data_IF_765521606154
#
_entry.id   IF_765521606154
#
_cell.length_a   1.000
_cell.length_b   1.000
_cell.length_c   1.000
_cell.angle_alpha   90.00
_cell.angle_beta   90.00
_cell.angle_gamma   90.00
#
_symmetry.space_group_name_H-M   'P 1'
#
loop_
_entity.id
_entity.type
_entity.pdbx_description
1 polymer ?
#
# COMPACT_ATOMS: atom_id res chain seq x y z
N UNK A 1 -21.73 0.52 13.96
CA UNK A 1 -20.85 1.03 13.58
C UNK A 1 -21.36 1.88 12.32
N UNK A 2 -21.67 3.00 12.36
CA UNK A 2 -22.62 3.37 11.52
C UNK A 2 -21.62 3.97 9.96
N UNK A 3 -21.18 3.56 9.04
CA UNK A 3 -20.52 3.68 8.09
C UNK A 3 -21.02 5.48 7.70
N UNK A 4 -19.77 6.66 7.94
CA UNK A 4 -20.03 7.67 7.52
C UNK A 4 -19.12 8.35 6.25
N UNK A 5 -18.70 7.34 5.64
CA UNK A 5 -18.02 7.72 4.11
C UNK A 5 -17.69 6.32 3.44
N UNK A 6 -17.97 6.36 2.25
CA UNK A 6 -17.53 5.03 1.57
C UNK A 6 -17.08 5.57 0.13
N UNK A 7 -16.25 4.97 0.02
CA UNK A 7 -15.58 5.16 -1.68
C UNK A 7 -14.49 3.99 -2.06
N UNK A 8 -15.00 3.72 -3.55
CA UNK A 8 -13.83 2.11 -4.09
C UNK A 8 -12.45 2.72 -4.49
N UNK A 9 -11.87 3.78 -4.42
CA UNK A 9 -10.58 4.08 -4.10
C UNK A 9 -10.20 4.26 -3.32
N UNK A 10 -8.63 4.09 -2.97
CA UNK A 10 -7.69 4.06 -2.03
C UNK A 10 -7.34 5.50 -1.70
N UNK A 11 -7.39 6.52 -2.69
CA UNK A 11 -6.65 7.62 -2.47
C UNK A 11 -7.86 8.57 -1.74
N UNK A 12 -9.38 7.94 -2.46
CA UNK A 12 -10.70 9.26 -1.49
C UNK A 12 -10.68 8.78 0.06
N UNK A 13 -10.40 7.21 0.32
CA UNK A 13 -10.31 6.79 1.69
C UNK A 13 -8.97 7.56 2.27
N UNK A 14 -7.81 7.69 1.82
CA UNK A 14 -6.77 8.31 2.59
C UNK A 14 -7.14 9.52 2.85
N UNK A 15 -7.42 10.28 2.27
CA UNK A 15 -7.67 12.11 1.61
C UNK A 15 -9.13 12.08 2.81
N UNK A 16 -10.30 11.74 3.04
CA UNK A 16 -11.38 11.41 3.88
C UNK A 16 -10.65 11.17 5.70
N UNK A 17 -9.90 10.19 5.46
CA UNK A 17 -9.05 10.18 6.94
C UNK A 17 -8.18 10.92 7.25
N UNK A 18 -7.25 11.62 6.62
CA UNK A 18 -6.45 12.98 6.71
C UNK A 18 -7.20 13.65 6.97
N UNK A 19 -8.46 13.98 6.46
CA UNK A 19 -9.35 15.27 6.40
C UNK A 19 -10.25 15.08 8.16
N UNK A 20 -10.05 14.15 8.89
CA UNK A 20 -10.91 13.94 9.77
C UNK A 20 -12.21 13.42 10.01
N UNK A 21 -12.61 13.05 9.04
CA UNK A 21 -13.78 11.88 8.70
C UNK A 21 -13.76 11.02 8.99
N UNK A 22 -13.46 10.00 10.11
CA UNK A 22 -13.36 9.03 10.86
C UNK A 22 -11.59 8.10 10.80
N UNK A 23 -12.46 6.74 10.99
CA UNK A 23 -11.07 5.77 11.32
C UNK A 23 -11.24 5.54 9.51
N UNK A 24 -10.16 4.73 8.79
CA UNK A 24 -10.06 4.11 7.86
C UNK A 24 -9.10 2.59 8.04
N UNK A 25 -9.48 1.51 7.46
CA UNK A 25 -8.50 0.57 7.09
C UNK A 25 -7.61 1.20 6.32
N UNK A 26 -6.18 1.70 6.17
CA UNK A 26 -5.02 1.26 4.98
C UNK A 26 -4.03 1.44 5.11
N UNK A 27 -3.52 0.67 3.97
CA UNK A 27 -1.91 -0.29 3.43
C UNK A 27 -0.99 1.05 4.03
N UNK A 28 -0.13 0.25 4.80
CA UNK A 28 0.82 1.44 5.39
C UNK A 28 2.26 1.89 4.31
N UNK A 29 2.04 1.28 2.74
CA UNK A 29 3.19 1.48 2.28
C UNK A 29 2.75 3.07 0.99
N UNK A 30 1.60 3.42 1.52
CA UNK A 30 1.46 5.12 0.33
C UNK A 30 1.42 5.78 1.95
N UNK A 31 1.01 5.35 2.82
CA UNK A 31 0.35 5.88 4.32
C UNK A 31 1.99 6.11 4.84
N UNK A 32 3.55 6.16 4.65
CA UNK A 32 4.32 6.15 5.38
C UNK A 32 4.37 8.08 5.50
N UNK A 33 4.31 8.52 4.39
CA UNK A 33 5.19 9.94 4.82
C UNK A 33 3.69 10.80 5.44
N UNK A 34 2.29 10.45 5.90
CA UNK A 34 1.58 10.96 6.24
C UNK A 34 1.99 10.55 7.98
N UNK A 35 2.61 9.70 8.41
CA UNK A 35 2.39 8.79 10.02
C UNK A 35 3.84 10.02 10.10
N UNK A 36 4.46 10.30 9.19
CA UNK A 36 5.55 11.65 9.88
C UNK A 36 5.41 12.62 10.21
N UNK A 37 4.26 13.25 9.54
CA UNK A 37 3.76 14.31 9.34
C UNK A 37 2.25 14.64 11.03
N UNK A 38 2.19 13.01 11.78
CA UNK A 38 1.16 13.24 12.88
C UNK A 38 0.35 13.61 11.78
N UNK A 39 -0.32 13.36 10.65
CA UNK A 39 -1.50 13.75 9.84
C UNK A 39 -2.60 12.10 10.07
N UNK A 40 -1.59 10.91 10.46
CA UNK A 40 -2.54 9.53 10.92
C UNK A 40 -1.83 8.85 12.02
N UNK A 41 -2.90 8.37 13.23
CA UNK A 41 -2.14 7.24 13.82
C UNK A 41 -2.71 6.03 13.80
N UNK A 42 -1.61 5.38 14.27
CA UNK A 42 -2.54 4.18 13.85
C UNK A 42 -2.87 3.62 15.39
N UNK A 43 -4.03 3.11 15.35
CA UNK A 43 -4.71 2.68 16.48
C UNK A 43 -4.30 1.27 17.07
N UNK A 44 -4.36 0.24 16.10
CA UNK A 44 -4.29 -1.00 16.38
C UNK A 44 -3.34 -1.76 15.76
N UNK A 45 -1.79 -1.26 17.10
CA UNK A 45 -0.46 -1.42 15.97
C UNK A 45 -0.13 -3.15 15.96
N UNK A 46 -0.82 -3.89 17.05
CA UNK A 46 -0.73 -5.65 16.96
C UNK A 46 -1.69 -6.20 16.41
N UNK A 47 -2.27 -5.44 15.28
CA UNK A 47 -3.40 -6.11 14.37
C UNK A 47 -3.39 -5.59 13.32
N UNK A 48 -3.35 -6.68 12.29
CA UNK A 48 -3.61 -6.85 10.71
C UNK A 48 -4.91 -6.78 9.74
N UNK A 49 -5.20 -6.16 9.84
CA UNK A 49 -6.65 -6.04 8.87
C UNK A 49 -6.20 -7.22 8.04
N UNK A 50 -5.28 -7.21 7.07
CA UNK A 50 -5.22 -8.10 6.15
C UNK A 50 -3.61 -7.86 5.09
N UNK A 51 -2.85 -9.31 4.73
CA UNK A 51 -2.16 -8.97 4.17
C UNK A 51 -1.72 -9.28 2.80
N UNK A 52 -1.38 -8.37 1.78
CA UNK A 52 -2.10 -8.44 0.45
C UNK A 52 -0.79 -8.56 -0.46
N UNK A 53 -0.64 -9.25 -1.79
CA UNK A 53 0.52 -9.37 -2.15
C UNK A 53 0.45 -8.67 -3.23
N UNK A 54 1.44 -8.05 -3.98
CA UNK A 54 0.63 -7.27 -5.40
C UNK A 54 1.80 -8.22 -6.14
N UNK A 55 1.06 -8.62 -7.32
CA UNK A 55 1.69 -9.39 -8.51
C UNK A 55 1.89 -8.23 -9.88
N UNK A 56 2.66 -8.72 -10.51
CA UNK A 56 3.13 -8.41 -11.87
C UNK A 56 2.44 -8.93 -12.99
N UNK A 57 1.54 -8.54 -13.25
CA UNK A 57 0.54 -9.29 -14.42
C UNK A 57 0.86 -9.06 -15.91
N UNK A 58 1.09 -10.17 -16.22
CA UNK A 58 2.12 -10.10 -18.24
C UNK A 58 1.08 -11.04 -18.54
N UNK A 59 0.54 -10.80 -19.46
CA UNK A 59 -0.36 -11.60 -20.63
C UNK A 59 0.29 -13.02 -21.46
N UNK A 60 1.75 -12.66 -21.26
CA UNK A 60 2.58 -14.31 -21.58
C UNK A 60 4.10 -14.03 -20.96
N UNK A 61 5.18 -15.46 -20.27
CA UNK A 61 5.94 -15.00 -20.22
C UNK A 61 6.65 -15.62 -21.78
N UNK A 62 6.37 -15.86 -22.67
CA UNK A 62 7.10 -16.46 -24.12
C UNK A 62 7.59 -14.53 -24.71
N UNK A 63 8.79 -14.90 -24.94
CA UNK A 63 9.25 -13.67 -25.84
C UNK A 63 8.99 -12.45 -25.27
N UNK A 64 9.56 -12.44 -24.05
CA UNK A 64 8.70 -10.71 -23.38
C UNK A 64 10.23 -10.16 -23.82
N UNK A 65 9.71 -8.71 -24.48
CA UNK A 65 10.26 -8.08 -24.40
C UNK A 65 11.43 -7.36 -23.83
N UNK A 66 12.98 -7.24 -24.45
CA UNK A 66 13.85 -6.20 -23.36
C UNK A 66 13.28 -5.62 -22.50
N UNK A 67 12.22 -4.16 -22.98
CA UNK A 67 12.40 -3.73 -22.29
C UNK A 67 11.31 -3.84 -21.28
N UNK A 68 10.48 -4.65 -21.13
CA UNK A 68 9.47 -5.42 -20.29
C UNK A 68 10.57 -6.27 -19.04
N UNK A 69 11.31 -6.91 -19.50
CA UNK A 69 12.22 -7.44 -18.47
C UNK A 69 13.41 -6.23 -17.67
N UNK A 70 13.57 -5.47 -18.08
CA UNK A 70 14.32 -4.65 -17.72
C UNK A 70 13.19 -3.53 -16.85
N UNK A 71 12.24 -3.27 -17.01
CA UNK A 71 10.71 -2.78 -16.32
C UNK A 71 10.93 -3.45 -15.03
N UNK A 72 10.98 -4.81 -15.08
CA UNK A 72 10.80 -5.46 -14.08
C UNK A 72 11.60 -5.53 -12.90
N UNK A 73 13.15 -5.95 -13.57
CA UNK A 73 14.06 -5.77 -12.86
C UNK A 73 14.58 -4.72 -11.75
N UNK A 74 13.80 -3.64 -12.89
CA UNK A 74 13.52 -2.14 -12.03
C UNK A 74 12.96 -2.02 -10.65
N UNK A 75 11.77 -2.49 -11.00
CA UNK A 75 10.19 -2.66 -9.99
C UNK A 75 10.69 -3.39 -8.80
N UNK A 76 11.31 -4.89 -9.07
CA UNK A 76 12.21 -5.98 -8.21
C UNK A 76 12.69 -4.89 -7.03
N UNK A 77 13.80 -4.19 -7.75
CA UNK A 77 14.84 -3.80 -6.88
C UNK A 77 14.37 -2.70 -6.22
N UNK A 78 12.96 -1.75 -6.65
CA UNK A 78 12.29 -0.60 -5.97
C UNK A 78 12.18 -1.36 -4.43
N UNK A 79 11.24 -2.33 -5.10
CA UNK A 79 10.16 -2.68 -3.90
C UNK A 79 10.96 -3.45 -3.22
N UNK A 80 11.70 -4.38 -3.38
CA UNK A 80 13.17 -5.30 -2.58
C UNK A 80 13.65 -4.15 -1.46
N UNK A 81 14.02 -2.56 -1.58
CA UNK A 81 14.41 -1.48 -0.96
C UNK A 81 13.17 -1.04 -0.20
N UNK A 82 11.89 -0.91 -0.52
CA UNK A 82 10.96 -0.69 0.28
C UNK A 82 10.46 -1.51 1.66
N UNK A 83 10.91 -3.57 1.22
CA UNK A 83 10.27 -4.24 2.32
C UNK A 83 11.61 -4.71 3.10
N UNK A 84 12.80 -3.87 2.92
CA UNK A 84 13.27 -4.32 3.94
C UNK A 84 12.87 -3.89 5.72
N UNK A 85 12.05 -3.79 6.00
CA UNK A 85 11.09 -3.35 7.46
C UNK A 85 10.69 -4.87 7.56
N UNK A 86 11.67 -6.01 8.53
CA UNK A 86 11.27 -7.06 9.01
C UNK A 86 9.86 -7.18 9.45
N UNK A 87 9.14 -8.75 9.18
CA UNK A 87 8.34 -8.61 9.73
C UNK A 87 8.62 -8.83 11.44
N UNK A 88 7.41 -7.90 12.14
CA UNK A 88 7.43 -8.24 13.86
C UNK A 88 6.82 -10.11 13.89
N UNK A 89 7.38 -10.70 14.60
CA UNK A 89 6.31 -12.11 15.05
C UNK A 89 4.92 -12.00 15.58
#
# INVERSE_FOLDING_TARGET
MRVVFQAESYETLFTAAISGAGIAALPRFPASNSFESSALVHLLPDWVFGRFTVYVALPTRKLMPARTRAFLDFSSELVSSADRRKPVR
#
